data_IF_096811282583
#
_entry.id   IF_096811282583
#
_cell.length_a   1.000
_cell.length_b   1.000
_cell.length_c   1.000
_cell.angle_alpha   90.00
_cell.angle_beta   90.00
_cell.angle_gamma   90.00
#
_symmetry.space_group_name_H-M   'P 1'
#
loop_
_entity.id
_entity.type
_entity.pdbx_description
1 polymer ?
#
# COMPACT_ATOMS: atom_id res chain seq x y z
N UNK A 1 17.24 -24.82 20.55
CA UNK A 1 16.26 -24.10 20.36
C UNK A 1 15.79 -23.34 21.32
N UNK A 2 15.56 -22.25 21.23
CA UNK A 2 15.28 -21.44 22.58
C UNK A 2 13.42 -21.48 22.71
N UNK A 3 13.75 -21.87 24.23
CA UNK A 3 11.99 -22.12 24.29
C UNK A 3 10.80 -21.05 24.55
N UNK A 4 11.60 -19.66 24.41
CA UNK A 4 10.80 -18.50 23.98
C UNK A 4 10.88 -18.19 22.33
N UNK A 5 10.93 -18.93 21.55
CA UNK A 5 11.35 -18.83 20.21
C UNK A 5 10.06 -20.06 20.06
N UNK A 6 10.25 -20.91 20.70
CA UNK A 6 8.88 -21.90 20.55
C UNK A 6 7.65 -21.44 20.89
N UNK A 7 7.28 -20.79 21.86
CA UNK A 7 6.47 -20.69 22.36
C UNK A 7 5.78 -19.39 21.54
N UNK A 8 6.35 -18.31 21.10
CA UNK A 8 5.78 -17.59 20.50
C UNK A 8 5.53 -18.04 18.70
N UNK A 9 6.22 -19.16 18.84
CA UNK A 9 6.18 -19.68 16.95
C UNK A 9 4.30 -20.32 17.34
N UNK A 10 4.61 -21.25 17.97
CA UNK A 10 2.75 -21.50 18.77
C UNK A 10 1.97 -20.53 18.87
N UNK A 11 2.08 -19.38 19.33
CA UNK A 11 1.17 -18.36 19.33
C UNK A 11 0.97 -17.65 17.91
N UNK A 12 2.41 -17.57 17.14
CA UNK A 12 2.02 -17.10 15.68
C UNK A 12 1.16 -17.92 14.71
N UNK A 13 1.34 -19.12 14.98
CA UNK A 13 0.68 -20.41 14.47
C UNK A 13 -0.97 -20.47 14.68
N UNK A 14 -1.24 -19.87 15.90
CA UNK A 14 -2.74 -19.99 16.42
C UNK A 14 -3.35 -18.51 16.14
N UNK A 15 -2.56 -17.81 15.66
CA UNK A 15 -3.13 -16.02 15.48
C UNK A 15 -3.17 -16.28 14.22
N UNK A 16 -2.48 -16.74 12.85
CA UNK A 16 -2.82 -17.66 11.82
C UNK A 16 -3.90 -18.11 11.08
N UNK A 17 -3.89 -19.13 12.07
CA UNK A 17 -5.33 -19.54 12.28
C UNK A 17 -6.85 -19.00 12.43
N UNK A 18 -6.04 -18.16 13.56
CA UNK A 18 -7.97 -17.89 13.92
C UNK A 18 -8.31 -16.27 12.76
N UNK A 19 -7.22 -15.42 12.42
CA UNK A 19 -7.31 -14.65 11.68
C UNK A 19 -8.19 -14.92 10.34
N UNK A 20 -8.20 -16.19 9.67
CA UNK A 20 -8.84 -16.65 8.63
C UNK A 20 -9.94 -16.02 8.04
N UNK A 21 -11.30 -15.74 8.76
CA UNK A 21 -12.35 -15.08 8.58
C UNK A 21 -12.14 -13.62 8.55
N UNK A 22 -11.10 -13.23 8.38
CA UNK A 22 -11.39 -11.57 8.49
C UNK A 22 -11.07 -11.01 7.04
N UNK A 23 -11.40 -10.83 6.28
CA UNK A 23 -11.33 -10.64 5.35
C UNK A 23 -11.66 -8.75 4.67
N UNK A 24 -10.82 -7.68 5.00
CA UNK A 24 -11.44 -6.42 5.17
C UNK A 24 -11.89 -5.87 3.37
N UNK A 25 -10.60 -6.27 2.68
CA UNK A 25 -11.19 -5.52 1.42
C UNK A 25 -12.05 -6.16 0.82
N UNK A 26 -12.67 -7.79 1.16
CA UNK A 26 -13.57 -8.36 0.61
C UNK A 26 -14.61 -7.56 1.15
N UNK A 27 -15.07 -7.47 2.25
CA UNK A 27 -15.98 -7.46 3.20
C UNK A 27 -16.72 -5.82 2.94
N UNK A 28 -15.56 -4.87 2.45
CA UNK A 28 -16.28 -3.48 2.70
C UNK A 28 -15.97 -3.37 1.24
N UNK A 29 -15.91 -4.31 0.24
CA UNK A 29 -16.16 -4.03 -1.39
C UNK A 29 -18.10 -4.05 -1.55
N UNK A 30 -18.17 -3.16 -2.78
CA UNK A 30 -19.18 -2.65 -3.22
C UNK A 30 -19.34 -3.52 -4.01
N UNK A 31 -20.70 -4.09 -4.81
CA UNK A 31 -20.93 -4.78 -5.88
C UNK A 31 -21.04 -4.17 -7.05
N UNK A 32 -20.68 -4.36 -8.12
CA UNK A 32 -20.64 -4.00 -9.65
C UNK A 32 -22.25 -3.20 -10.15
N UNK A 33 -23.45 -3.88 -9.94
CA UNK A 33 -24.44 -3.58 -10.14
C UNK A 33 -25.28 -2.03 -9.01
N UNK A 34 -23.96 -2.03 -7.98
CA UNK A 34 -24.51 -0.59 -7.33
C UNK A 34 -23.92 0.40 -7.99
N UNK A 35 -22.53 0.34 -8.53
CA UNK A 35 -22.26 1.36 -9.73
C UNK A 35 -23.14 1.48 -11.00
N UNK A 36 -23.68 0.95 -11.21
CA UNK A 36 -24.28 0.82 -12.87
C UNK A 36 -25.59 1.73 -12.53
N UNK A 37 -26.20 1.14 -11.58
CA UNK A 37 -27.45 2.10 -11.24
C UNK A 37 -27.20 3.41 -11.25
N UNK A 38 -26.27 3.60 -10.01
CA UNK A 38 -25.55 5.00 -9.92
C UNK A 38 -25.46 6.14 -10.99
N UNK A 39 -24.77 5.11 -11.75
CA UNK A 39 -24.20 5.88 -13.16
C UNK A 39 -25.74 6.54 -14.48
N UNK A 40 -26.76 4.85 -14.24
CA UNK A 40 -27.61 5.18 -15.00
C UNK A 40 -28.49 6.71 -13.82
N UNK A 41 -28.55 7.02 -12.90
CA UNK A 41 -29.05 7.51 -12.45
C UNK A 41 -28.52 9.04 -12.38
N UNK A 42 -27.44 9.12 -12.39
CA UNK A 42 -26.33 9.87 -12.92
C UNK A 42 -26.69 10.60 -13.86
N UNK A 43 -26.80 9.78 -15.11
CA UNK A 43 -27.08 10.44 -16.71
C UNK A 43 -28.32 10.84 -17.34
N UNK A 44 -29.29 10.29 -16.26
CA UNK A 44 -30.94 10.56 -15.56
C UNK A 44 -31.37 12.04 -15.55
N UNK A 45 -29.52 12.44 -15.26
CA UNK A 45 -29.75 14.03 -13.97
C UNK A 45 -30.82 13.58 -12.81
N UNK A 46 -30.98 12.86 -12.42
CA UNK A 46 -31.51 12.15 -10.57
C UNK A 46 -30.19 11.52 -10.39
N UNK A 47 -29.26 11.97 -10.16
CA UNK A 47 -28.08 11.85 -8.73
C UNK A 47 -28.59 11.44 -7.53
N UNK A 48 -28.17 9.92 -7.04
CA UNK A 48 -28.97 9.50 -5.91
C UNK A 48 -27.11 9.12 -4.91
N UNK A 49 -27.61 8.99 -3.70
CA UNK A 49 -26.17 8.42 -2.57
C UNK A 49 -26.21 7.54 -2.79
N UNK A 50 -25.31 6.17 -3.18
CA UNK A 50 -24.72 4.80 -2.77
C UNK A 50 -25.35 4.14 -1.40
N UNK A 51 -26.25 3.35 -1.96
CA UNK A 51 -26.63 2.57 -0.27
C UNK A 51 -26.01 1.03 -0.60
N UNK A 52 -25.16 0.77 -0.08
CA UNK A 52 -24.48 -0.32 -0.28
C UNK A 52 -24.57 -1.35 1.02
N UNK A 53 -24.85 -2.84 0.34
CA UNK A 53 -25.13 -3.30 1.62
C UNK A 53 -23.89 -3.97 2.44
N UNK A 54 -23.68 -4.25 3.23
CA UNK A 54 -21.97 -5.41 4.00
C UNK A 54 -22.87 -6.48 4.62
N UNK A 55 -21.87 -7.42 4.48
CA UNK A 55 -21.72 -8.55 5.26
C UNK A 55 -21.97 -8.65 7.00
N UNK A 56 -22.92 -9.28 7.41
CA UNK A 56 -22.84 -9.54 8.94
C UNK A 56 -21.94 -10.54 9.24
N UNK A 57 -20.98 -10.90 10.23
CA UNK A 57 -20.06 -11.42 10.29
C UNK A 57 -19.61 -11.70 12.22
N UNK A 58 -19.93 -12.97 12.51
CA UNK A 58 -19.90 -13.06 13.78
C UNK A 58 -18.33 -13.36 13.78
N UNK A 59 -17.73 -12.15 14.25
CA UNK A 59 -16.03 -12.39 14.80
C UNK A 59 -15.48 -12.22 16.32
N UNK A 60 -16.67 -12.79 16.94
CA UNK A 60 -16.40 -13.10 18.90
C UNK A 60 -15.47 -14.27 19.16
N UNK A 61 -15.81 -15.29 18.02
CA UNK A 61 -14.42 -16.28 18.59
C UNK A 61 -12.97 -15.50 18.03
N UNK A 62 -12.84 -15.37 17.13
CA UNK A 62 -11.71 -14.41 16.33
C UNK A 62 -11.31 -13.68 18.00
N UNK A 63 -12.15 -12.32 18.24
CA UNK A 63 -11.60 -11.62 19.07
C UNK A 63 -11.14 -12.41 20.59
N UNK A 64 -11.64 -13.45 20.96
CA UNK A 64 -11.30 -14.31 22.10
C UNK A 64 -10.32 -14.83 22.29
N UNK A 65 -9.94 -15.69 20.68
CA UNK A 65 -8.89 -16.06 20.72
C UNK A 65 -7.54 -15.18 20.23
N UNK A 66 -7.48 -14.06 19.49
CA UNK A 66 -7.05 -12.77 20.16
C UNK A 66 -6.34 -12.17 21.11
N UNK A 67 -7.22 -12.08 21.54
CA UNK A 67 -6.94 -11.81 23.07
C UNK A 67 -6.39 -12.98 23.86
N UNK A 68 -6.53 -13.47 23.99
CA UNK A 68 -5.31 -15.17 24.73
C UNK A 68 -4.26 -15.02 23.89
N UNK A 69 -4.54 -15.06 22.64
CA UNK A 69 -2.41 -15.06 22.03
C UNK A 69 -2.11 -13.50 22.72
N UNK A 70 -2.83 -12.41 22.69
CA UNK A 70 -2.17 -10.84 23.34
C UNK A 70 -1.52 -11.60 24.56
N UNK A 71 -2.12 -11.79 25.65
CA UNK A 71 -1.92 -11.98 27.13
C UNK A 71 -0.80 -12.98 27.29
N UNK A 72 -0.98 -13.96 26.25
CA UNK A 72 0.00 -15.22 26.37
C UNK A 72 1.46 -14.96 25.91
N UNK A 73 1.66 -13.89 25.14
CA UNK A 73 2.41 -13.06 24.42
C UNK A 73 3.41 -12.41 25.02
N UNK A 74 4.48 -12.43 25.29
CA UNK A 74 5.59 -11.83 26.51
C UNK A 74 5.77 -10.36 25.76
N UNK A 75 5.24 -9.12 26.70
CA UNK A 75 5.79 -8.04 25.75
C UNK A 75 7.01 -7.38 26.05
N UNK A 76 8.38 -8.02 26.98
CA UNK A 76 9.76 -7.48 26.62
C UNK A 76 10.72 -9.25 25.52
N UNK A 77 9.65 -9.97 25.29
CA UNK A 77 10.51 -10.36 24.53
C UNK A 77 10.34 -10.14 22.62
N UNK A 78 11.43 -9.73 21.71
CA UNK A 78 10.80 -9.07 20.54
C UNK A 78 10.05 -9.67 19.75
N UNK A 79 9.68 -11.29 19.67
CA UNK A 79 8.72 -11.99 18.94
C UNK A 79 7.19 -11.79 19.60
N UNK A 80 7.11 -11.67 21.08
CA UNK A 80 5.80 -11.48 21.60
C UNK A 80 5.83 -10.04 21.56
N UNK A 81 6.29 -8.93 21.91
CA UNK A 81 5.95 -7.30 21.31
C UNK A 81 5.63 -7.46 19.83
N UNK A 82 5.77 -7.82 18.93
CA UNK A 82 5.78 -8.27 17.31
C UNK A 82 3.81 -8.42 17.21
N UNK A 83 3.94 -10.19 18.12
CA UNK A 83 3.09 -10.82 18.45
C UNK A 83 1.55 -9.87 18.39
N UNK A 84 1.86 -9.35 20.26
CA UNK A 84 1.10 -8.29 20.74
C UNK A 84 0.47 -7.20 19.77
N UNK A 85 1.71 -6.54 18.67
CA UNK A 85 1.12 -5.23 17.64
C UNK A 85 0.09 -6.17 17.10
N UNK A 86 0.30 -7.16 16.52
CA UNK A 86 0.07 -7.60 15.03
C UNK A 86 -1.79 -8.14 15.53
N UNK A 87 -1.83 -8.62 16.82
CA UNK A 87 -2.91 -8.77 17.41
C UNK A 87 -4.04 -7.80 17.53
N UNK A 88 -3.45 -6.61 18.04
CA UNK A 88 -3.93 -5.30 18.50
C UNK A 88 -4.66 -4.69 16.92
N UNK A 89 -3.70 -5.16 16.29
CA UNK A 89 -4.54 -4.47 14.31
C UNK A 89 -5.31 -5.68 13.82
N UNK A 90 -5.23 -6.67 14.35
CA UNK A 90 -6.47 -7.82 13.74
C UNK A 90 -7.93 -7.63 14.04
N UNK A 91 -7.36 -7.53 15.75
CA UNK A 91 -8.92 -6.82 16.91
C UNK A 91 -9.40 -5.72 16.31
N UNK A 92 -8.49 -4.67 15.80
CA UNK A 92 -9.16 -3.07 15.39
C UNK A 92 -9.74 -3.73 14.22
N UNK A 93 -9.12 -4.51 13.06
CA UNK A 93 -9.74 -4.79 11.90
C UNK A 93 -11.50 -6.01 11.95
N UNK A 94 -11.15 -6.20 13.22
CA UNK A 94 -12.13 -6.94 13.50
C UNK A 94 -13.37 -6.29 13.98
N UNK A 95 -13.25 -4.94 14.66
CA UNK A 95 -14.16 -3.98 14.95
C UNK A 95 -14.77 -2.88 14.23
N UNK A 96 -13.47 -2.73 13.37
CA UNK A 96 -14.19 -2.38 11.91
C UNK A 96 -15.04 -3.19 10.72
N UNK A 97 -14.93 -4.39 10.79
CA UNK A 97 -15.69 -5.34 10.10
C UNK A 97 -17.35 -5.37 10.95
N UNK A 98 -17.44 -4.89 12.17
CA UNK A 98 -18.63 -4.93 12.99
C UNK A 98 -19.45 -3.99 12.49
N UNK A 99 -18.67 -2.67 12.46
CA UNK A 99 -18.81 -1.24 12.29
C UNK A 99 -19.22 -1.07 10.85
N UNK A 100 -19.20 -2.01 9.96
CA UNK A 100 -19.16 -1.64 8.47
C UNK A 100 -20.93 -1.05 8.22
N UNK A 101 -20.94 0.52 7.72
CA UNK A 101 -22.43 0.98 7.21
C UNK A 101 -22.72 1.83 8.13
N UNK A 102 -21.80 1.94 9.73
CA UNK A 102 -22.17 3.47 10.57
C UNK A 102 -20.99 4.27 10.85
N UNK A 103 -21.14 5.15 11.22
CA UNK A 103 -20.01 6.30 11.73
C UNK A 103 -18.91 5.54 12.54
N UNK A 104 -18.96 5.08 13.37
CA UNK A 104 -18.14 4.02 14.50
C UNK A 104 -17.14 3.36 13.63
N UNK A 105 -17.23 2.89 12.41
CA UNK A 105 -16.10 2.46 11.68
C UNK A 105 -14.90 3.24 11.47
N UNK A 106 -15.43 4.64 11.24
CA UNK A 106 -13.92 5.40 10.66
C UNK A 106 -13.22 5.42 11.93
N UNK A 107 -13.77 5.22 13.07
CA UNK A 107 -12.28 5.39 14.55
C UNK A 107 -11.41 4.20 14.55
N UNK A 108 -12.04 3.23 13.74
CA UNK A 108 -11.34 1.89 13.76
C UNK A 108 -10.36 2.30 12.20
N UNK A 109 -11.05 2.51 10.95
CA UNK A 109 -9.96 3.10 9.83
C UNK A 109 -9.02 3.78 10.15
N UNK A 110 -8.90 5.06 11.07
CA UNK A 110 -8.33 5.81 11.39
C UNK A 110 -7.36 5.22 12.05
N UNK A 111 -7.72 4.44 13.29
CA UNK A 111 -6.48 3.84 13.78
C UNK A 111 -5.69 2.94 13.62
N UNK A 112 -6.34 2.31 12.16
CA UNK A 112 -5.42 1.41 11.00
C UNK A 112 -5.07 2.20 10.38
N UNK A 113 -4.49 3.14 9.80
CA UNK A 113 -4.65 3.34 8.67
C UNK A 113 -4.43 5.11 8.62
N UNK A 114 -4.52 5.88 9.77
CA UNK A 114 -3.84 7.05 10.33
C UNK A 114 -5.21 7.99 9.52
N UNK A 115 -5.22 8.99 9.08
CA UNK A 115 -6.18 10.11 8.56
C UNK A 115 -4.80 11.22 8.09
N UNK A 116 -6.30 12.00 6.75
CA UNK A 116 -5.38 13.45 5.95
C UNK A 116 -4.93 13.83 7.40
N UNK A 117 -3.53 14.95 7.57
CA UNK A 117 -3.44 15.99 8.46
C UNK A 117 -2.52 15.19 9.50
N UNK A 118 -1.76 13.98 9.65
CA UNK A 118 -1.11 13.27 10.10
C UNK A 118 0.06 13.77 9.48
N UNK A 119 1.42 14.58 11.17
CA UNK A 119 2.62 14.57 10.26
C UNK A 119 3.50 13.80 9.97
N UNK A 120 4.01 13.74 9.04
CA UNK A 120 5.27 12.96 8.37
C UNK A 120 6.29 13.33 9.43
N UNK A 121 7.27 12.11 9.58
CA UNK A 121 8.43 11.73 10.55
C UNK A 121 9.39 13.04 10.38
N UNK A 122 9.61 13.58 11.41
CA UNK A 122 10.87 14.96 11.54
C UNK A 122 9.88 15.76 10.70
N UNK A 123 9.21 16.27 10.51
CA UNK A 123 8.82 17.67 9.38
C UNK A 123 7.41 18.05 10.31
N UNK A 124 7.42 19.22 9.87
CA UNK A 124 6.67 20.29 10.22
C UNK A 124 4.81 19.99 9.13
N UNK A 125 5.35 19.34 8.16
CA UNK A 125 4.60 19.16 6.90
C UNK A 125 3.95 17.57 7.35
N UNK A 126 2.31 17.77 6.41
CA UNK A 126 1.28 16.81 6.82
C UNK A 126 1.82 15.81 5.50
N UNK A 127 0.55 14.45 6.02
CA UNK A 127 0.21 13.85 4.32
C UNK A 127 -0.20 14.31 3.12
N UNK A 128 -1.11 15.33 4.39
CA UNK A 128 -2.08 16.20 3.05
C UNK A 128 -1.72 17.19 2.76
N UNK A 129 -0.74 18.15 2.96
CA UNK A 129 0.51 18.97 2.46
C UNK A 129 0.95 18.56 1.47
N UNK A 130 1.73 16.98 1.69
CA UNK A 130 2.22 16.69 0.91
C UNK A 130 1.15 16.58 -0.89
N UNK A 131 0.15 15.83 -0.47
CA UNK A 131 -1.06 15.55 -1.50
C UNK A 131 -1.06 16.92 -2.27
N UNK A 132 -1.85 18.03 -1.29
CA UNK A 132 -1.98 19.23 -2.28
C UNK A 132 -0.82 19.34 -2.83
N UNK A 133 0.45 19.80 -2.55
CA UNK A 133 1.59 19.49 -2.88
C UNK A 133 1.54 19.41 -4.56
N UNK A 134 1.41 17.71 -4.55
CA UNK A 134 1.71 17.00 -5.70
C UNK A 134 0.07 16.88 -6.90
N UNK A 135 -0.70 17.35 -6.04
CA UNK A 135 -2.20 17.96 -6.91
C UNK A 135 -1.61 19.35 -7.79
N UNK A 136 -1.45 20.21 -6.68
CA UNK A 136 -0.78 21.39 -7.62
C UNK A 136 -0.04 21.20 -8.34
N UNK A 137 1.51 20.66 -8.10
CA UNK A 137 2.29 20.51 -9.22
C UNK A 137 1.63 19.73 -10.91
N UNK A 138 0.79 18.77 -10.12
CA UNK A 138 0.70 18.55 -11.60
C UNK A 138 -0.63 18.96 -12.45
N UNK A 139 -0.96 20.12 -11.90
CA UNK A 139 -2.57 20.79 -12.13
C UNK A 139 -1.17 21.48 -13.36
N UNK A 140 0.00 22.42 -12.68
CA UNK A 140 0.30 23.38 -13.56
C UNK A 140 0.91 22.78 -14.56
N UNK A 141 2.00 21.67 -14.73
CA UNK A 141 2.64 21.04 -15.56
C UNK A 141 0.96 20.80 -16.74
N UNK A 142 1.16 21.71 -17.51
CA UNK A 142 0.35 21.63 -18.89
C UNK A 142 -0.18 20.08 -19.56
N UNK A 143 -0.38 19.44 -19.20
CA UNK A 143 -0.99 18.11 -20.12
C UNK A 143 -0.55 18.24 -21.33
N UNK A 144 0.02 19.17 -22.25
CA UNK A 144 0.58 19.02 -23.58
C UNK A 144 2.06 19.46 -23.63
N UNK A 145 2.69 19.78 -22.73
CA UNK A 145 3.90 20.05 -23.04
C UNK A 145 5.32 18.93 -22.77
N UNK A 146 4.60 17.79 -22.05
CA UNK A 146 5.15 15.96 -21.74
C UNK A 146 4.70 14.74 -22.88
N UNK A 147 5.51 14.46 -23.59
CA UNK A 147 5.34 13.67 -24.49
C UNK A 147 4.44 12.19 -23.67
N UNK A 148 3.46 12.84 -23.46
CA UNK A 148 2.01 11.26 -23.26
C UNK A 148 2.34 10.56 -24.15
N UNK A 149 2.95 8.95 -24.04
CA UNK A 149 2.18 8.46 -24.57
C UNK A 149 2.95 7.33 -24.41
N UNK A 150 2.20 5.74 -23.98
CA UNK A 150 2.96 4.70 -23.81
C UNK A 150 3.88 3.97 -25.28
N UNK A 151 5.14 4.44 -25.64
CA UNK A 151 5.35 3.89 -26.50
C UNK A 151 4.63 3.05 -27.47
N UNK A 152 3.92 1.98 -26.97
CA UNK A 152 3.57 0.64 -27.71
C UNK A 152 2.07 0.24 -26.90
N UNK A 153 1.24 -0.42 -27.33
CA UNK A 153 -0.14 -1.37 -26.22
C UNK A 153 0.32 -2.45 -26.32
N UNK A 154 0.69 -2.84 -26.07
CA UNK A 154 0.89 -4.52 -25.50
C UNK A 154 -0.56 -5.36 -25.42
N UNK A 155 -0.57 -6.64 -26.26
CA UNK A 155 -1.14 -7.33 -26.00
C UNK A 155 -1.65 -8.45 -24.62
N UNK A 156 -2.70 -8.70 -23.89
CA UNK A 156 -2.48 -9.23 -22.92
C UNK A 156 -1.56 -10.56 -22.67
N UNK A 157 -0.81 -11.30 -24.13
CA UNK A 157 -0.66 -12.26 -24.04
C UNK A 157 0.86 -12.00 -24.50
N UNK A 158 1.08 -11.20 -25.18
CA UNK A 158 2.99 -10.78 -25.01
C UNK A 158 2.78 -10.03 -23.40
N UNK A 159 2.01 -9.36 -22.85
CA UNK A 159 2.03 -8.99 -21.42
C UNK A 159 2.56 -10.29 -20.59
N UNK A 160 2.02 -11.36 -20.52
CA UNK A 160 2.12 -12.50 -20.34
C UNK A 160 3.58 -13.08 -20.17
N UNK A 161 3.73 -13.25 -21.28
CA UNK A 161 5.72 -13.38 -21.63
C UNK A 161 6.57 -13.05 -21.42
N UNK A 162 6.31 -11.50 -21.12
CA UNK A 162 7.58 -10.81 -20.99
C UNK A 162 7.41 -10.85 -19.34
N UNK A 163 6.06 -11.11 -18.89
CA UNK A 163 6.94 -10.90 -17.38
C UNK A 163 6.80 -12.43 -16.88
N UNK A 164 6.12 -13.48 -17.35
CA UNK A 164 6.77 -14.94 -17.17
C UNK A 164 8.35 -15.06 -17.40
N UNK A 165 8.72 -14.31 -18.20
CA UNK A 165 10.14 -14.34 -18.31
C UNK A 165 10.69 -14.05 -17.28
N UNK A 166 10.43 -12.16 -17.06
CA UNK A 166 11.44 -11.64 -15.71
C UNK A 166 11.06 -12.66 -14.29
N UNK A 167 9.75 -12.97 -14.15
CA UNK A 167 9.43 -13.62 -12.93
C UNK A 167 10.45 -15.09 -13.34
N UNK A 168 10.66 -15.97 -13.90
CA UNK A 168 10.99 -17.10 -13.90
C UNK A 168 12.40 -16.92 -13.35
N UNK A 169 12.95 -15.78 -13.83
CA UNK A 169 14.74 -15.45 -13.87
C UNK A 169 14.95 -14.94 -12.46
N UNK A 170 13.29 -14.13 -11.86
CA UNK A 170 14.26 -13.82 -10.49
C UNK A 170 13.49 -15.05 -9.27
N UNK A 171 12.58 -15.36 -9.62
CA UNK A 171 11.98 -16.31 -8.44
C UNK A 171 12.41 -17.94 -9.00
N UNK A 172 13.84 -17.89 -8.17
CA UNK A 172 14.47 -19.21 -8.77
C UNK A 172 14.15 -20.54 -7.61
N UNK A 173 13.44 -20.43 -6.27
CA UNK A 173 12.79 -20.84 -5.90
C UNK A 173 11.65 -21.69 -5.53
N UNK A 174 10.68 -20.76 -6.11
CA UNK A 174 9.64 -20.71 -6.61
C UNK A 174 8.59 -20.11 -7.52
N UNK A 175 7.54 -20.90 -7.34
CA UNK A 175 7.19 -20.47 -9.18
C UNK A 175 5.93 -19.33 -9.24
N UNK A 176 6.43 -18.37 -9.37
CA UNK A 176 5.04 -17.19 -9.89
C UNK A 176 4.43 -17.33 -11.08
N UNK A 177 2.90 -17.48 -11.65
CA UNK A 177 2.97 -17.63 -12.45
C UNK A 177 2.04 -16.36 -13.23
N UNK A 178 1.85 -16.39 -14.47
CA UNK A 178 1.39 -15.13 -15.11
C UNK A 178 0.00 -15.61 -15.91
N UNK A 179 -1.11 -15.35 -15.70
CA UNK A 179 -2.46 -16.08 -16.05
C UNK A 179 -3.22 -14.88 -17.20
N UNK A 180 -4.17 -15.57 -18.30
CA UNK A 180 -4.79 -14.99 -18.61
C UNK A 180 -5.92 -14.95 -18.09
N UNK A 181 -6.71 -13.72 -17.41
CA UNK A 181 -8.19 -14.13 -16.95
C UNK A 181 -9.09 -13.27 -17.99
N UNK A 182 -10.08 -13.76 -18.59
CA UNK A 182 -10.88 -12.95 -19.24
C UNK A 182 -12.11 -12.19 -17.88
N UNK A 183 -12.12 -13.05 -17.16
CA UNK A 183 -13.12 -12.60 -15.63
C UNK A 183 -12.99 -11.65 -15.06
N UNK A 184 -11.53 -11.35 -14.79
CA UNK A 184 -11.16 -10.09 -13.97
C UNK A 184 -11.33 -8.76 -14.39
N UNK A 185 -12.31 -8.63 -13.41
CA UNK A 185 -12.36 -6.74 -13.51
C UNK A 185 -11.34 -5.49 -13.26
N UNK A 186 -10.26 -5.96 -12.29
CA UNK A 186 -9.38 -4.92 -13.04
C UNK A 186 -8.24 -5.44 -14.26
N UNK A 187 -7.77 -4.41 -14.41
CA UNK A 187 -6.76 -4.84 -15.79
C UNK A 187 -5.64 -5.83 -15.12
N UNK A 188 -4.97 -5.89 -13.99
CA UNK A 188 -4.62 -6.68 -13.66
C UNK A 188 -4.43 -7.16 -12.33
N UNK A 189 -4.42 -8.14 -11.08
CA UNK A 189 -4.22 -8.52 -10.23
C UNK A 189 -2.88 -9.45 -9.48
N UNK A 190 -2.36 -8.84 -8.75
CA UNK A 190 -1.48 -10.00 -8.03
C UNK A 190 -1.32 -10.63 -6.63
N UNK A 191 -1.25 -11.35 -6.74
CA UNK A 191 -0.94 -12.38 -5.25
C UNK A 191 0.41 -13.32 -5.25
N UNK A 192 0.68 -13.47 -4.30
CA UNK A 192 1.71 -14.50 -3.52
C UNK A 192 1.90 -15.01 -4.66
N UNK A 193 1.50 -16.30 -5.17
CA UNK A 193 2.23 -17.10 -6.54
C UNK A 193 1.94 -16.89 -8.11
N UNK A 194 1.11 -15.68 -8.59
CA UNK A 194 0.03 -15.46 -9.77
C UNK A 194 -0.11 -14.11 -9.50
N UNK A 195 0.07 -13.83 -10.78
CA UNK A 195 -0.08 -12.65 -11.55
C UNK A 195 -1.66 -12.49 -12.32
N UNK A 196 -2.50 -12.04 -12.38
CA UNK A 196 -3.44 -12.52 -13.60
C UNK A 196 -3.80 -11.19 -14.21
N UNK A 197 -3.89 -11.43 -15.28
CA UNK A 197 -4.00 -10.45 -16.60
C UNK A 197 -5.21 -10.11 -17.00
N UNK A 198 -5.82 -9.36 -16.91
CA UNK A 198 -7.36 -9.07 -18.42
C UNK A 198 -7.29 -9.27 -19.63
N UNK A 199 -7.55 -10.07 -19.92
CA UNK A 199 -8.26 -10.43 -21.61
C UNK A 199 -8.47 -9.09 -22.30
N UNK A 200 -8.51 -9.34 -22.93
CA UNK A 200 -9.13 -8.40 -24.45
C UNK A 200 -8.68 -6.75 -23.80
N UNK A 201 -7.64 -6.63 -23.25
CA UNK A 201 -7.07 -4.94 -22.66
C UNK A 201 -6.01 -4.95 -23.39
N UNK A 202 -5.58 -3.80 -23.61
CA UNK A 202 -4.20 -3.32 -23.85
C UNK A 202 -3.64 -3.00 -22.58
N UNK A 203 -2.02 -3.22 -22.80
CA UNK A 203 -1.08 -2.88 -21.50
C UNK A 203 -0.25 -2.03 -22.20
N UNK A 204 0.54 -1.09 -20.89
CA UNK A 204 1.49 -0.37 -21.46
C UNK A 204 2.97 -0.84 -20.98
N UNK A 205 4.14 -0.07 -21.21
CA UNK A 205 5.34 -0.19 -20.66
C UNK A 205 5.06 0.05 -19.08
N UNK A 206 4.74 1.44 -18.71
CA UNK A 206 4.37 1.69 -17.38
C UNK A 206 3.35 1.00 -16.64
N UNK A 207 2.54 -0.33 -17.51
CA UNK A 207 1.97 -1.24 -16.82
C UNK A 207 2.43 -2.60 -16.00
N UNK A 208 4.01 -2.67 -17.39
CA UNK A 208 4.74 -3.94 -17.18
C UNK A 208 5.52 -3.81 -15.82
N UNK A 209 5.98 -2.16 -15.98
CA UNK A 209 7.06 -1.85 -14.99
C UNK A 209 6.14 -1.71 -13.24
N UNK A 210 5.31 -1.21 -13.31
CA UNK A 210 4.48 -1.60 -12.51
C UNK A 210 3.98 -2.63 -11.70
N UNK A 211 3.61 -3.92 -12.26
CA UNK A 211 3.23 -5.02 -12.27
C UNK A 211 5.27 -6.00 -11.36
N UNK A 212 5.89 -5.47 -12.39
CA UNK A 212 7.24 -6.14 -12.06
C UNK A 212 7.78 -5.35 -10.63
N UNK A 213 8.14 -4.17 -10.47
CA UNK A 213 8.64 -3.13 -9.26
C UNK A 213 7.58 -3.04 -8.19
N UNK A 214 6.38 -3.23 -8.09
CA UNK A 214 5.35 -2.52 -7.35
C UNK A 214 4.66 -4.42 -7.08
N UNK A 215 4.08 -4.83 -8.09
CA UNK A 215 3.30 -5.97 -7.17
C UNK A 215 4.36 -7.44 -6.91
N UNK A 216 5.48 -7.66 -8.27
CA UNK A 216 6.23 -8.68 -7.99
C UNK A 216 7.31 -8.46 -7.49
N UNK A 217 8.30 -7.67 -6.96
CA UNK A 217 9.51 -7.32 -6.57
C UNK A 217 8.82 -6.60 -5.27
N UNK A 218 8.02 -6.02 -4.69
CA UNK A 218 7.75 -6.13 -3.34
C UNK A 218 6.55 -6.89 -2.95
N UNK A 219 5.25 -6.77 -3.66
CA UNK A 219 3.63 -7.61 -2.51
C UNK A 219 4.24 -9.07 -2.71
N UNK A 220 4.04 -10.04 -3.69
CA UNK A 220 4.59 -11.42 -4.23
C UNK A 220 6.01 -11.60 -3.34
N UNK A 221 6.97 -11.10 -3.53
CA UNK A 221 8.52 -11.02 -3.03
C UNK A 221 8.12 -11.29 -1.19
N UNK A 222 7.67 -10.11 -0.74
CA UNK A 222 7.51 -10.36 0.74
C UNK A 222 6.28 -11.55 1.05
N UNK A 223 5.81 -11.90 0.25
CA UNK A 223 4.47 -12.77 0.85
C UNK A 223 5.56 -14.05 1.13
N UNK A 224 5.84 -14.33 0.02
CA UNK A 224 7.33 -15.72 -0.05
C UNK A 224 8.00 -15.45 0.79
N UNK A 225 9.12 -14.65 0.80
CA UNK A 225 10.22 -14.31 1.95
C UNK A 225 9.14 -14.99 3.19
N UNK A 226 8.35 -14.34 3.84
CA UNK A 226 7.53 -13.94 4.82
C UNK A 226 6.80 -15.59 5.13
N UNK A 227 6.15 -16.57 3.91
CA UNK A 227 5.74 -17.61 3.77
C UNK A 227 7.03 -18.55 4.55
N UNK A 228 8.36 -18.77 4.36
CA UNK A 228 9.62 -19.32 4.39
C UNK A 228 10.37 -19.21 5.64
N UNK A 229 9.75 -18.10 6.42
CA UNK A 229 10.08 -18.22 7.99
C UNK A 229 9.97 -19.07 8.66
N UNK A 230 11.24 -19.55 9.27
CA UNK A 230 10.86 -20.71 10.16
C UNK A 230 10.06 -21.26 10.91
N UNK A 231 9.63 -20.39 11.85
CA UNK A 231 8.49 -20.04 12.86
C UNK A 231 7.46 -18.99 12.85
N UNK A 232 7.58 -17.96 12.17
CA UNK A 232 6.71 -16.48 12.04
C UNK A 232 6.33 -16.60 10.80
N UNK A 233 5.45 -17.20 10.41
CA UNK A 233 4.50 -17.29 9.25
C UNK A 233 3.30 -16.41 8.78
N UNK A 234 2.95 -15.55 10.31
CA UNK A 234 2.36 -13.91 9.85
C UNK A 234 3.05 -13.24 9.01
N UNK A 235 4.32 -12.99 9.01
CA UNK A 235 5.52 -12.14 7.89
C UNK A 235 5.17 -12.55 6.53
N UNK A 236 3.85 -13.74 6.32
CA UNK A 236 3.72 -14.16 5.18
C UNK A 236 2.63 -13.51 4.65
N UNK A 237 1.58 -12.55 5.80
CA UNK A 237 0.12 -12.02 5.56
C UNK A 237 0.12 -10.92 5.43
N UNK A 238 -0.71 -10.26 4.77
CA UNK A 238 -1.05 -8.95 4.99
C UNK A 238 -1.98 -8.83 6.12
N UNK A 239 -1.36 -7.42 6.91
CA UNK A 239 -2.37 -6.63 8.01
C UNK A 239 -2.32 -5.55 7.67
N UNK A 240 -3.27 -4.60 8.29
CA UNK A 240 -3.90 -3.47 8.37
C UNK A 240 -2.48 -3.01 8.31
N UNK A 241 -1.79 -3.19 9.75
CA UNK A 241 -0.67 -2.24 10.66
C UNK A 241 0.80 -2.27 9.91
N UNK A 242 0.83 -3.38 8.75
CA UNK A 242 2.29 -3.28 7.81
C UNK A 242 1.78 -2.84 6.79
N UNK A 243 0.58 -2.30 5.84
CA UNK A 243 -0.08 -1.71 4.82
C UNK A 243 0.85 -0.62 4.46
N UNK A 244 0.97 0.69 5.25
CA UNK A 244 1.71 1.90 4.93
C UNK A 244 3.10 1.53 4.83
N UNK A 245 3.85 0.64 5.31
CA UNK A 245 5.14 -0.07 4.78
C UNK A 245 5.31 -0.73 3.48
N UNK A 246 4.45 -1.65 3.06
CA UNK A 246 4.05 -2.35 2.05
C UNK A 246 3.89 -1.79 0.80
N UNK A 247 2.87 -0.91 0.82
CA UNK A 247 2.58 0.21 -0.29
C UNK A 247 3.44 1.43 -0.33
N UNK A 248 4.40 1.36 0.65
CA UNK A 248 5.12 2.85 1.00
C UNK A 248 6.67 2.32 0.11
N UNK A 249 7.34 0.84 0.09
CA UNK A 249 8.09 0.28 -0.66
C UNK A 249 7.22 -0.06 -2.33
N UNK A 250 6.59 -0.29 -2.13
CA UNK A 250 6.02 -0.55 -3.73
C UNK A 250 5.92 0.93 -4.45
N UNK A 251 5.17 1.82 -3.83
CA UNK A 251 5.33 3.14 -4.48
C UNK A 251 6.79 3.78 -4.22
N UNK A 252 8.02 3.52 -3.26
CA UNK A 252 9.04 4.00 -3.53
C UNK A 252 10.08 2.74 -4.88
N UNK A 253 9.52 1.57 -4.33
CA UNK A 253 10.52 0.81 -5.94
C UNK A 253 9.79 1.87 -7.08
N UNK A 254 8.68 2.25 -7.16
CA UNK A 254 8.23 2.32 -8.72
C UNK A 254 9.05 4.35 -8.85
N UNK A 255 9.40 4.87 -7.57
CA UNK A 255 9.66 6.03 -7.83
C UNK A 255 11.96 5.90 -8.14
N UNK A 256 12.24 5.20 -7.82
CA UNK A 256 13.73 4.88 -7.90
C UNK A 256 13.58 4.22 -9.01
N UNK A 257 13.32 3.60 -9.19
CA UNK A 257 12.95 2.57 -10.95
C UNK A 257 12.13 3.61 -11.78
N UNK A 258 12.05 4.43 -12.13
CA UNK A 258 11.17 5.95 -12.81
C UNK A 258 10.15 5.52 -13.79
N UNK A 259 9.34 4.37 -12.72
CA UNK A 259 7.87 3.54 -13.40
C UNK A 259 6.88 4.26 -12.60
N UNK A 260 6.84 5.60 -11.88
CA UNK A 260 5.69 6.53 -11.45
C UNK A 260 5.55 7.83 -11.93
N UNK A 261 5.09 8.04 -12.44
CA UNK A 261 4.64 9.19 -13.31
C UNK A 261 4.04 10.57 -12.77
N UNK A 262 3.65 11.52 -12.81
CA UNK A 262 3.26 12.91 -11.63
C UNK A 262 1.47 12.54 -12.44
N UNK A 263 1.10 12.02 -12.95
CA UNK A 263 -0.28 11.78 -12.95
C UNK A 263 -0.50 10.85 -12.19
N UNK A 264 0.06 9.89 -11.36
CA UNK A 264 0.54 8.59 -10.83
C UNK A 264 0.21 9.14 -9.13
N UNK A 265 1.39 10.45 -9.16
CA UNK A 265 1.40 10.60 -7.87
C UNK A 265 -0.38 11.43 -7.56
N UNK A 266 -0.21 12.74 -8.77
CA UNK A 266 -2.07 13.67 -8.76
C UNK A 266 -2.73 12.47 -8.20
N UNK A 267 -2.95 11.01 -8.59
CA UNK A 267 -4.49 10.11 -8.89
C UNK A 267 -3.91 9.70 -6.65
N UNK A 268 -3.22 9.35 -6.85
CA UNK A 268 -2.73 8.90 -5.31
C UNK A 268 -3.02 10.08 -4.07
N UNK A 269 -2.58 11.35 -4.40
CA UNK A 269 -2.82 12.49 -3.67
C UNK A 269 -4.35 12.86 -3.74
N UNK A 270 -4.96 12.91 -4.81
CA UNK A 270 -6.15 13.25 -4.98
C UNK A 270 -6.90 12.45 -3.92
N UNK A 271 -6.92 11.30 -3.55
CA UNK A 271 -7.76 10.51 -2.95
C UNK A 271 -7.21 10.58 -1.39
N UNK A 272 -6.33 11.14 -1.24
CA UNK A 272 -6.09 11.68 0.33
C UNK A 272 -7.17 13.23 0.51
N UNK A 273 -6.82 13.86 -0.46
CA UNK A 273 -7.75 14.78 -0.46
C UNK A 273 -9.31 14.85 -0.39
N UNK A 274 -9.43 13.76 -1.23
CA UNK A 274 -10.95 12.98 -0.86
C UNK A 274 -11.49 12.88 0.08
N UNK A 275 -10.44 12.43 0.65
CA UNK A 275 -10.88 11.32 1.97
C UNK A 275 -11.44 12.91 2.99
N UNK A 276 -10.05 13.81 3.21
CA UNK A 276 -10.36 15.04 3.90
C UNK A 276 -11.34 15.63 3.35
N UNK A 277 -11.82 15.97 2.34
CA UNK A 277 -13.23 16.16 1.94
C UNK A 277 -14.43 16.00 2.47
N UNK A 278 -14.58 14.76 2.75
CA UNK A 278 -15.53 13.56 3.03
C UNK A 278 -15.31 13.50 4.76
N UNK A 279 -14.42 13.62 5.73
CA UNK A 279 -14.37 13.90 6.65
C UNK A 279 -14.74 15.01 7.25
N UNK A 280 -14.36 16.27 6.51
CA UNK A 280 -14.83 17.52 6.53
C UNK A 280 -16.84 18.19 6.08
N UNK A 281 -17.34 16.59 5.39
CA UNK A 281 -18.65 16.69 5.25
C UNK A 281 -19.57 16.73 3.78
N UNK A 282 -18.48 16.51 3.05
CA UNK A 282 -18.09 16.23 1.78
C UNK A 282 -19.17 14.80 1.26
N UNK A 283 -20.30 15.11 0.49
CA UNK A 283 -21.09 13.29 0.74
C UNK A 283 -20.25 12.37 -0.53
N UNK A 284 -21.03 11.59 -1.13
CA UNK A 284 -20.36 10.53 -2.13
C UNK A 284 -20.14 11.43 -3.60
N UNK A 285 -21.52 12.01 -3.43
CA UNK A 285 -21.14 12.97 -4.91
C UNK A 285 -20.71 13.98 -5.30
N UNK A 286 -20.22 14.60 -4.21
CA UNK A 286 -19.59 15.80 -3.93
C UNK A 286 -17.93 14.89 -4.23
N UNK A 287 -17.66 13.95 -3.64
CA UNK A 287 -15.94 13.43 -4.15
C UNK A 287 -16.15 12.72 -5.59
N UNK A 288 -16.96 12.25 -6.14
CA UNK A 288 -17.55 11.41 -6.86
C UNK A 288 -17.48 13.13 -8.33
N UNK A 289 -18.00 13.71 -8.05
CA UNK A 289 -17.63 15.19 -8.66
C UNK A 289 -16.27 15.86 -8.73
N UNK A 290 -15.48 16.02 -7.73
CA UNK A 290 -14.47 16.26 -7.53
C UNK A 290 -13.38 15.14 -8.25
N UNK A 291 -13.32 13.94 -8.45
CA UNK A 291 -12.72 13.17 -9.32
C UNK A 291 -13.31 13.27 -10.58
N UNK A 292 -14.31 13.78 -11.19
CA UNK A 292 -14.49 14.03 -12.54
C UNK A 292 -13.98 15.71 -13.13
N UNK A 293 -13.43 16.40 -12.24
CA UNK A 293 -13.48 17.95 -12.38
C UNK A 293 -11.16 17.61 -12.60
N UNK A 294 -11.30 16.64 -11.48
CA UNK A 294 -9.48 16.19 -12.12
C UNK A 294 -9.73 15.81 -12.86
N UNK A 295 -10.60 15.12 -14.00
CA UNK A 295 -10.13 14.59 -15.25
C UNK A 295 -10.07 13.08 -15.50
N UNK A 296 -10.68 12.53 -14.56
CA UNK A 296 -11.21 11.19 -14.50
C UNK A 296 -12.72 10.96 -15.41
N UNK A 297 -12.46 9.93 -15.73
CA UNK A 297 -13.77 9.35 -16.77
C UNK A 297 -14.90 8.80 -15.28
N UNK A 298 -16.31 8.53 -15.82
CA UNK A 298 -17.23 8.75 -14.39
C UNK A 298 -16.85 7.36 -14.44
N UNK A 299 -16.37 5.86 -14.19
CA UNK A 299 -16.39 5.11 -13.79
C UNK A 299 -15.36 4.71 -12.94
N UNK A 300 -13.86 5.45 -13.53
CA UNK A 300 -12.98 5.97 -12.48
C UNK A 300 -12.93 7.03 -11.27
N UNK A 301 -13.89 7.65 -11.63
CA UNK A 301 -14.47 8.45 -10.72
C UNK A 301 -15.17 8.01 -9.41
N UNK A 302 -16.25 6.91 -9.84
CA UNK A 302 -17.32 6.31 -8.91
C UNK A 302 -16.12 5.56 -8.18
N UNK A 303 -15.08 4.56 -8.89
CA UNK A 303 -14.14 3.73 -8.17
C UNK A 303 -13.59 4.76 -7.24
N UNK A 304 -13.30 5.62 -7.52
CA UNK A 304 -12.07 6.50 -6.53
C UNK A 304 -13.01 6.56 -5.30
N UNK A 305 -14.07 7.62 -5.10
CA UNK A 305 -15.09 7.61 -4.57
C UNK A 305 -15.85 6.88 -3.82
N UNK A 306 -15.96 5.90 -4.30
CA UNK A 306 -15.97 3.84 -3.73
C UNK A 306 -15.03 4.08 -3.22
N UNK A 307 -13.97 3.74 -3.37
CA UNK A 307 -12.70 3.75 -1.78
C UNK A 307 -12.69 4.66 -0.55
N UNK A 308 -13.30 6.07 -0.88
CA UNK A 308 -13.16 6.93 0.18
C UNK A 308 -14.04 6.62 1.04
N UNK A 309 -15.12 5.74 0.33
CA UNK A 309 -16.52 5.60 1.59
C UNK A 309 -17.22 4.14 1.71
N UNK A 310 -16.06 3.30 1.14
CA UNK A 310 -16.45 1.60 1.19
C UNK A 310 -16.28 1.31 2.88
N UNK A 311 -17.28 1.01 3.58
CA UNK A 311 -17.59 0.29 4.55
C UNK A 311 -17.87 1.52 5.50
N UNK A 312 -17.69 2.52 4.89
CA UNK A 312 -18.72 4.14 5.69
C UNK A 312 -20.05 4.53 5.01
N UNK A 313 -20.72 4.82 5.87
CA UNK A 313 -22.20 5.99 5.41
C UNK A 313 -21.25 6.79 4.14
N UNK A 314 -22.01 6.96 3.36
CA UNK A 314 -21.48 7.72 1.93
C UNK A 314 -22.12 9.38 1.99
N UNK A 315 -22.83 9.26 3.30
CA UNK A 315 -23.50 11.05 3.37
C UNK A 315 -22.56 12.00 4.24
N UNK A 316 -21.05 11.60 3.94
CA UNK A 316 -19.88 12.62 4.21
C UNK A 316 -19.56 12.82 5.94
N UNK A 317 -18.72 12.87 6.47
CA UNK A 317 -18.44 13.07 7.70
C UNK A 317 -17.51 12.01 8.53
N UNK A 318 -17.56 10.93 7.99
CA UNK A 318 -16.71 9.99 7.85
C UNK A 318 -15.70 8.97 6.49
N UNK A 319 -15.08 8.29 6.78
CA UNK A 319 -14.15 8.02 4.79
C UNK A 319 -13.35 6.55 5.65
N UNK A 320 -13.06 5.88 4.96
CA UNK A 320 -12.31 4.13 5.14
C UNK A 320 -10.86 5.55 4.57
N UNK A 321 -10.01 5.14 5.25
CA UNK A 321 -8.97 6.46 5.36
C UNK A 321 -7.76 5.00 4.44
N UNK A 322 -7.80 4.04 4.50
CA UNK A 322 -6.66 3.36 3.83
C UNK A 322 -5.76 3.86 3.09
N UNK A 323 -6.76 4.74 2.26
CA UNK A 323 -5.91 5.25 0.93
C UNK A 323 -4.67 6.48 1.10
N UNK A 324 -4.46 6.96 2.52
CA UNK A 324 -3.64 7.84 2.97
C UNK A 324 -2.19 7.33 3.51
N UNK A 325 -2.54 5.80 3.12
CA UNK A 325 -1.12 5.14 3.33
C UNK A 325 -0.42 5.12 2.33
N UNK A 326 -0.90 5.64 1.06
CA UNK A 326 0.36 5.40 -0.18
C UNK A 326 1.40 6.66 0.45
N UNK A 327 0.75 7.85 0.10
CA UNK A 327 1.71 8.93 0.25
C UNK A 327 2.67 8.77 1.37
N UNK A 328 1.65 8.35 2.46
CA UNK A 328 2.51 8.50 4.29
C UNK A 328 3.25 7.53 4.31
N UNK A 329 3.19 6.25 3.45
CA UNK A 329 4.12 4.93 3.29
C UNK A 329 5.59 5.73 2.71
N UNK A 330 5.16 6.00 1.43
CA UNK A 330 6.27 6.24 0.55
C UNK A 330 7.35 6.81 1.30
N UNK A 331 7.03 8.54 2.00
CA UNK A 331 7.46 9.53 2.38
C UNK A 331 8.27 8.95 4.20
N UNK A 332 7.60 8.01 4.30
CA UNK A 332 7.90 7.14 5.79
C UNK A 332 9.29 6.29 5.38
N UNK A 333 9.26 5.39 4.35
CA UNK A 333 10.03 4.45 3.55
C UNK A 333 11.22 5.14 3.42
N UNK A 334 10.97 6.20 2.54
CA UNK A 334 12.20 6.97 1.85
C UNK A 334 12.73 7.41 2.92
N UNK A 335 12.52 8.51 4.21
CA UNK A 335 12.65 8.68 5.35
C UNK A 335 13.36 7.68 6.43
N UNK A 336 13.20 6.57 6.72
CA UNK A 336 13.67 5.28 6.75
C UNK A 336 15.09 4.78 6.11
N UNK A 337 14.85 5.07 4.52
CA UNK A 337 16.23 4.43 3.80
C UNK A 337 17.25 5.78 4.11
N UNK A 338 16.99 7.06 4.35
CA UNK A 338 17.89 8.10 4.27
C UNK A 338 18.55 7.90 6.10
N UNK A 339 17.51 7.79 7.13
CA UNK A 339 18.22 7.65 8.58
C UNK A 339 18.80 6.21 8.47
N UNK A 340 18.76 4.93 7.78
CA UNK A 340 19.59 4.17 7.71
C UNK A 340 20.72 4.41 6.83
N UNK A 341 20.74 4.72 5.92
CA UNK A 341 22.05 5.18 5.27
C UNK A 341 23.05 6.16 6.52
N UNK A 342 22.41 7.21 7.24
CA UNK A 342 23.32 8.06 7.45
C UNK A 342 23.69 7.73 9.44
N UNK A 343 23.14 6.58 9.63
CA UNK A 343 23.30 5.99 10.62
C UNK A 343 24.38 4.40 10.71
N UNK A 344 24.56 4.35 9.39
CA UNK A 344 25.26 3.28 8.41
C UNK A 344 24.34 1.82 9.04
N UNK A 345 23.13 1.75 9.20
CA UNK A 345 22.53 0.50 9.53
C UNK A 345 21.79 -0.32 8.14
N UNK A 346 22.29 0.21 6.82
CA UNK A 346 21.38 -0.12 5.53
C UNK A 346 21.57 -1.60 5.90
N UNK A 347 21.51 -2.34 6.32
CA UNK A 347 21.67 -4.13 6.75
C UNK A 347 20.44 -4.00 6.70
N UNK A 348 19.47 -3.04 7.39
CA UNK A 348 18.25 -2.96 8.16
C UNK A 348 16.90 -2.86 6.93
N UNK A 349 17.59 -2.19 5.80
CA UNK A 349 16.34 -1.87 4.91
C UNK A 349 16.29 -3.46 3.63
N UNK A 350 17.22 -4.24 3.95
CA UNK A 350 17.48 -5.43 3.48
C UNK A 350 16.61 -6.35 3.91
N UNK A 351 16.75 -6.34 5.39
CA UNK A 351 15.95 -7.50 6.58
C UNK A 351 14.04 -7.10 6.45
N UNK A 352 13.96 -5.62 6.06
CA UNK A 352 12.66 -5.46 6.00
C UNK A 352 11.70 -6.19 4.61
N UNK A 353 12.31 -6.95 3.55
CA UNK A 353 12.44 -8.05 2.72
C UNK A 353 11.69 -9.37 3.21
N UNK A 354 12.28 -9.91 4.60
CA UNK A 354 12.03 -10.93 5.28
C UNK A 354 10.68 -11.27 5.15
N UNK A 355 9.56 -10.58 4.90
CA UNK A 355 8.31 -10.79 5.09
C UNK A 355 7.44 -9.56 4.82
N UNK A 356 6.30 -9.58 4.97
CA UNK A 356 5.16 -8.22 5.46
C UNK A 356 5.02 -7.51 7.09
N UNK A 357 6.14 -6.65 6.73
CA UNK A 357 6.70 -6.28 8.34
C UNK A 357 6.38 -4.10 8.39
N UNK A 358 5.89 -4.16 9.26
CA UNK A 358 6.04 -2.49 9.63
C UNK A 358 7.51 -1.62 9.46
N UNK A 359 7.49 -0.38 9.61
CA UNK A 359 8.80 -0.35 9.85
C UNK A 359 9.65 -0.52 10.83
N UNK A 360 8.79 0.04 12.18
CA UNK A 360 9.37 -0.53 13.79
C UNK A 360 9.46 -1.92 13.41
N UNK A 361 8.82 -3.09 13.04
CA UNK A 361 9.10 -4.30 13.24
C UNK A 361 11.32 -4.79 13.08
N UNK A 362 11.43 -4.12 11.93
CA UNK A 362 12.84 -4.30 11.39
C UNK A 362 14.04 -3.68 12.57
N UNK A 363 13.53 -3.03 13.73
CA UNK A 363 14.01 -2.99 14.94
C UNK A 363 14.22 -3.85 16.01
N UNK A 364 12.66 -3.78 16.24
CA UNK A 364 12.08 -4.96 17.16
C UNK A 364 13.42 -6.27 16.86
N UNK A 365 12.58 -6.96 15.35
CA UNK A 365 13.31 -8.42 15.22
C UNK A 365 14.46 -8.35 14.41
N UNK A 366 15.30 -7.48 14.07
CA UNK A 366 16.95 -7.38 14.58
C UNK A 366 17.55 -8.58 15.37
N UNK A 367 17.79 -8.77 16.34
CA UNK A 367 18.16 -9.76 17.06
C UNK A 367 17.95 -10.87 17.07
N UNK A 368 16.40 -11.02 16.23
CA UNK A 368 16.25 -12.97 16.24
C UNK A 368 16.85 -13.19 14.75
N UNK A 369 16.87 -11.99 13.60
CA UNK A 369 17.74 -12.67 12.93
C UNK A 369 19.35 -13.16 13.31
N UNK A 370 19.72 -12.49 13.75
CA UNK A 370 21.25 -13.01 14.06
C UNK A 370 21.06 -14.30 15.84
N UNK A 371 19.64 -14.52 16.08
CA UNK A 371 19.61 -15.70 16.86
C UNK A 371 19.13 -17.16 15.85
N UNK A 372 19.01 -16.69 14.51
CA UNK A 372 17.88 -17.66 13.70
C UNK A 372 16.87 -18.11 13.57
N UNK A 373 16.12 -17.33 14.30
CA UNK A 373 14.76 -17.17 14.74
C UNK A 373 13.75 -17.17 13.72
N UNK A 374 14.50 -15.87 13.07
CA UNK A 374 13.77 -15.25 11.44
C UNK A 374 15.07 -15.55 10.74
N UNK A 375 14.96 -15.86 9.39
CA UNK A 375 15.77 -15.63 8.39
C UNK A 375 15.89 -15.07 7.64
N UNK A 376 17.09 -14.51 6.99
CA UNK A 376 17.08 -12.89 6.01
C UNK A 376 16.18 -13.07 4.75
N UNK A 377 15.60 -12.40 4.04
CA UNK A 377 15.44 -12.34 2.79
C UNK A 377 15.98 -13.27 1.98
N UNK A 378 15.21 -14.23 1.26
CA UNK A 378 15.69 -15.47 0.18
C UNK A 378 15.71 -14.49 -1.18
N UNK A 379 14.90 -13.36 -1.57
CA UNK A 379 14.33 -12.61 -2.64
C UNK A 379 14.79 -11.01 -2.25
N UNK A 380 15.63 -10.63 -2.86
CA UNK A 380 15.62 -8.94 -2.48
C UNK A 380 15.74 -8.32 -3.86
N UNK A 381 14.69 -7.27 -3.93
CA UNK A 381 14.30 -6.37 -5.42
C UNK A 381 15.69 -6.14 -6.05
N UNK A 382 15.83 -6.32 -6.97
CA UNK A 382 17.13 -5.47 -7.84
C UNK A 382 18.03 -4.55 -7.67
N UNK A 383 16.85 -3.44 -7.69
CA UNK A 383 17.40 -1.70 -7.39
C UNK A 383 17.89 -1.78 -5.45
N UNK A 384 17.69 -2.97 -4.55
CA UNK A 384 18.35 -3.26 -3.18
C UNK A 384 19.32 -3.83 -3.38
N UNK A 385 19.65 -4.73 -4.06
CA UNK A 385 20.46 -5.72 -4.41
C UNK A 385 22.12 -4.85 -4.27
N UNK A 386 22.01 -3.42 -5.22
CA UNK A 386 22.56 -2.86 -5.60
C UNK A 386 22.86 -1.99 -4.34
N UNK A 387 23.21 -2.28 -3.49
CA UNK A 387 23.48 -1.08 -1.99
C UNK A 387 23.93 0.19 -2.24
N UNK A 388 25.32 0.08 -3.11
CA UNK A 388 26.10 1.28 -3.75
C UNK A 388 25.04 2.41 -4.32
N UNK A 389 24.23 1.67 -5.29
CA UNK A 389 23.12 2.57 -5.99
C UNK A 389 22.33 3.68 -5.44
N UNK A 390 21.77 2.83 -4.23
CA UNK A 390 20.70 3.34 -3.40
C UNK A 390 21.39 4.09 -2.60
N UNK A 391 22.27 3.92 -1.84
CA UNK A 391 23.32 4.81 -1.35
C UNK A 391 23.71 6.03 -2.00
N UNK A 392 24.12 6.23 -3.36
CA UNK A 392 24.56 7.68 -3.83
C UNK A 392 23.16 8.29 -4.24
N UNK A 393 22.18 7.37 -4.04
CA UNK A 393 20.62 8.60 -4.99
C UNK A 393 20.42 9.13 -3.67
N UNK A 394 20.59 8.10 -2.23
CA UNK A 394 20.07 8.59 -1.16
C UNK A 394 21.07 9.91 -0.31
N UNK A 395 22.44 9.59 -0.81
CA UNK A 395 23.42 11.00 -0.29
C UNK A 395 23.02 12.22 -1.47
N UNK A 396 22.94 12.10 -1.81
CA UNK A 396 22.35 13.12 -3.21
C UNK A 396 21.05 14.07 -2.94
N UNK A 397 20.24 12.70 -2.59
CA UNK A 397 18.56 13.53 -2.10
C UNK A 397 18.69 14.22 -0.61
N UNK A 398 19.81 13.67 0.00
CA UNK A 398 20.34 14.47 1.30
C UNK A 398 20.65 15.52 1.11
N UNK A 399 21.51 15.85 0.47
CA UNK A 399 21.89 17.11 0.13
C UNK A 399 21.23 18.26 -0.86
N UNK A 400 20.65 17.44 -1.91
CA UNK A 400 19.91 17.98 -2.61
C UNK A 400 18.46 18.57 -1.73
N UNK A 401 17.89 17.83 -0.55
CA UNK A 401 16.95 18.29 0.27
C UNK A 401 17.20 20.00 1.18
N UNK A 402 18.80 20.37 1.02
CA UNK A 402 19.26 21.70 1.62
C UNK A 402 19.05 22.92 0.26
N UNK A 403 18.78 22.36 -0.80
CA UNK A 403 19.08 23.45 -1.69
C UNK A 403 17.42 23.95 -1.58
N UNK A 404 17.32 25.15 -2.02
CA UNK A 404 15.86 25.72 -1.85
C UNK A 404 15.30 26.37 -3.32
N UNK A 405 14.50 25.84 -3.95
CA UNK A 405 14.34 25.76 -5.34
C UNK A 405 13.86 27.24 -5.44
N UNK A 406 12.61 27.79 -4.76
CA UNK A 406 12.16 28.96 -4.99
C UNK A 406 13.35 30.43 -3.87
N UNK A 407 14.41 29.95 -4.07
CA UNK A 407 15.63 30.81 -4.23
C UNK A 407 16.57 30.51 -5.06
N UNK A 408 16.55 29.56 -6.26
CA UNK A 408 17.44 29.81 -7.10
C UNK A 408 16.49 30.19 -8.64
N UNK A 409 17.39 31.01 -8.85
CA UNK A 409 17.41 32.25 -10.02
C UNK A 409 17.82 31.38 -11.33
N UNK A 410 17.50 31.87 -12.60
CA UNK A 410 17.90 31.29 -13.99
C UNK A 410 19.38 31.77 -14.40
N UNK A 411 19.52 32.64 -13.21
CA UNK A 411 21.13 32.95 -13.54
C UNK A 411 22.03 32.12 -12.52
N UNK A 412 21.51 31.71 -11.46
CA UNK A 412 22.25 30.83 -10.70
C UNK A 412 22.66 29.61 -11.25
N UNK A 413 21.53 29.24 -12.16
CA UNK A 413 22.43 27.84 -12.70
C UNK A 413 23.51 27.78 -13.80
N UNK A 414 23.93 28.60 -13.80
CA UNK A 414 25.55 28.52 -14.82
C UNK A 414 26.61 27.94 -14.03
N UNK A 415 26.85 26.86 -14.63
CA UNK A 415 28.40 26.29 -14.04
C UNK A 415 29.46 26.68 -14.12
N UNK A 416 30.04 27.83 -13.50
CA UNK A 416 31.49 28.08 -13.80
C UNK A 416 31.18 29.21 -15.09
N UNK A 417 31.91 29.46 -15.43
CA UNK A 417 32.31 30.31 -16.47
C UNK A 417 32.23 29.93 -18.00
#
# INVERSE_FOLDING_TARGET
MDVHVERHAALDARMVEAVKPIRLMTDVSWAAPLRDRFLERWHGGQPELPHPEYPKRDLSQVHAELQAIHDAADPHHPLGEYLRRTVVSYQVTADLLQSLGRPDMFWHSMRLFGRPGDRLPGSELSNLDAARHFVELASDVDTGSLPGDADYVLSAATMQQELQHALDNFFTQHKVRVEIDPDLTPKAAAGATRIRLRDRTGFTEYDRHQLLEHEAFVHTLTALNGRDQPYLKSLGRSVPRVTATQEGLATFAELITGSIDLQRLKRISLRIVAIDNALNGADFLDVFKLFLEAGQNEIDSFTSAMRVFRGSPATGGTAFTKDTVYLHGLLSVHTFFRWALKHRRLALTHLLFAGKMALHDVFTLEPMFQQGAISEPTYIPPWLRRTNGLAGMLAFSLFANRIKIDRVEAEDLVLGV
#
